data_IF_815669324571
#
_entry.id   IF_815669324571
#
_cell.length_a   1.000
_cell.length_b   1.000
_cell.length_c   1.000
_cell.angle_alpha   90.00
_cell.angle_beta   90.00
_cell.angle_gamma   90.00
#
_symmetry.space_group_name_H-M   'P 1'
#
loop_
_entity.id
_entity.type
_entity.pdbx_description
1 polymer ?
#
# COMPACT_ATOMS: atom_id res chain seq x y z
N UNK A 1 6.58 -23.23 26.86
CA UNK A 1 7.31 -22.51 27.68
C UNK A 1 8.76 -21.79 27.33
N UNK A 2 9.00 -20.51 26.45
CA UNK A 2 10.00 -20.29 26.11
C UNK A 2 10.29 -18.66 26.52
N UNK A 3 11.71 -18.81 27.38
CA UNK A 3 11.79 -18.19 28.62
C UNK A 3 12.68 -16.74 27.68
N UNK A 4 12.44 -15.35 28.09
CA UNK A 4 12.93 -14.24 28.08
C UNK A 4 14.27 -14.55 27.57
N UNK A 5 14.96 -13.97 26.72
CA UNK A 5 16.28 -13.44 26.33
C UNK A 5 16.03 -11.95 26.49
N UNK A 6 16.74 -11.51 27.23
CA UNK A 6 17.36 -9.99 26.91
C UNK A 6 16.33 -8.82 26.98
N UNK A 7 16.29 -8.29 27.87
CA UNK A 7 15.51 -6.94 28.16
C UNK A 7 16.27 -5.54 27.27
N UNK A 8 16.57 -5.94 25.90
CA UNK A 8 16.77 -4.87 24.85
C UNK A 8 15.82 -4.54 24.23
N UNK A 9 14.32 -5.35 23.64
CA UNK A 9 13.41 -4.69 23.05
C UNK A 9 12.37 -3.49 23.54
N UNK A 10 12.58 -3.99 25.04
CA UNK A 10 11.63 -2.53 25.68
C UNK A 10 12.73 -1.73 26.04
N UNK A 11 13.71 -0.95 25.12
CA UNK A 11 14.47 0.13 25.85
C UNK A 11 13.72 1.37 25.53
N UNK A 12 13.86 2.44 26.49
CA UNK A 12 12.67 3.29 25.96
C UNK A 12 13.21 3.98 24.69
N UNK A 13 11.84 4.44 23.89
CA UNK A 13 12.74 5.20 23.08
C UNK A 13 13.08 6.25 23.24
N UNK A 14 14.22 7.13 23.07
CA UNK A 14 14.72 8.20 22.66
C UNK A 14 14.85 8.77 21.05
N UNK A 15 14.25 8.74 20.37
CA UNK A 15 14.38 9.37 19.02
C UNK A 15 12.63 9.58 18.87
N UNK A 16 12.55 11.00 19.25
CA UNK A 16 11.30 11.95 18.65
C UNK A 16 11.71 11.68 17.30
N UNK A 17 10.87 11.25 16.16
CA UNK A 17 10.61 11.37 15.04
C UNK A 17 10.17 12.41 14.71
N UNK A 18 10.66 13.57 13.89
CA UNK A 18 10.06 14.95 13.50
C UNK A 18 8.89 14.88 12.77
N UNK A 19 7.71 15.37 12.85
CA UNK A 19 6.02 15.50 12.64
C UNK A 19 6.84 15.60 10.67
N UNK A 20 5.98 14.98 10.07
CA UNK A 20 5.89 14.40 8.75
C UNK A 20 4.60 15.52 8.07
N UNK A 21 5.29 15.70 7.20
CA UNK A 21 4.40 16.38 5.82
C UNK A 21 4.80 16.14 4.21
N UNK A 22 3.34 15.26 3.72
CA UNK A 22 3.44 15.03 2.54
C UNK A 22 3.10 16.04 1.25
N UNK A 23 3.86 16.39 0.22
CA UNK A 23 3.77 17.02 -1.22
C UNK A 23 4.13 16.16 -2.37
N UNK A 24 2.83 15.96 -3.21
CA UNK A 24 2.43 14.78 -4.06
C UNK A 24 2.01 16.03 -5.47
N UNK A 25 2.72 15.94 -6.31
CA UNK A 25 2.34 16.39 -7.66
C UNK A 25 1.67 15.45 -9.14
N UNK A 26 0.78 15.30 -8.73
CA UNK A 26 -0.38 14.23 -9.71
C UNK A 26 -0.57 14.77 -10.55
N UNK A 27 0.00 14.83 -12.00
CA UNK A 27 -0.99 14.15 -13.07
C UNK A 27 -1.21 13.11 -13.59
N UNK A 28 -2.82 13.06 -13.34
CA UNK A 28 -3.08 11.35 -14.38
C UNK A 28 -3.77 11.84 -15.89
N UNK A 29 -3.20 11.06 -16.59
CA UNK A 29 -3.67 10.84 -18.28
C UNK A 29 -4.30 9.64 -18.26
N UNK A 30 -5.73 9.20 -18.68
CA UNK A 30 -5.93 8.17 -19.21
C UNK A 30 -6.46 8.29 -20.58
N UNK A 31 -5.91 7.22 -21.04
CA UNK A 31 -6.32 7.04 -22.41
C UNK A 31 -7.68 6.22 -22.43
N UNK A 32 -8.75 7.02 -22.94
CA UNK A 32 -9.88 6.25 -23.25
C UNK A 32 -10.20 4.83 -24.24
N UNK A 33 -9.61 3.29 -23.55
CA UNK A 33 -10.26 2.26 -24.38
C UNK A 33 -11.06 2.23 -22.69
N UNK A 34 -12.40 2.73 -22.65
CA UNK A 34 -13.42 2.10 -21.60
C UNK A 34 -14.01 1.05 -21.79
N UNK A 35 -14.66 0.13 -21.04
CA UNK A 35 -15.49 -1.23 -20.94
C UNK A 35 -16.52 -0.57 -21.56
N UNK A 36 -17.26 -1.33 -22.15
CA UNK A 36 -19.19 -0.97 -22.99
C UNK A 36 -19.52 -1.32 -21.61
N UNK A 37 -20.06 -1.85 -19.96
CA UNK A 37 -20.53 -1.85 -19.41
C UNK A 37 -19.98 -0.49 -18.28
N UNK A 38 -21.07 0.11 -17.81
CA UNK A 38 -21.24 1.22 -16.99
C UNK A 38 -20.88 0.58 -15.48
N UNK A 39 -21.16 -0.73 -14.87
CA UNK A 39 -20.52 -0.95 -13.47
C UNK A 39 -19.37 -1.45 -13.57
N UNK A 40 -18.58 -1.82 -14.99
CA UNK A 40 -17.26 -2.21 -15.26
C UNK A 40 -16.27 -0.75 -15.45
N UNK A 41 -17.16 0.04 -15.29
CA UNK A 41 -16.74 1.67 -15.27
C UNK A 41 -15.86 1.71 -13.14
N UNK A 42 -16.47 1.27 -12.34
CA UNK A 42 -16.49 1.51 -11.05
C UNK A 42 -15.53 0.42 -10.35
N UNK A 43 -14.91 0.14 -10.93
CA UNK A 43 -14.50 -1.33 -10.45
C UNK A 43 -12.50 -0.50 -10.32
N UNK A 44 -11.69 -0.30 -10.06
CA UNK A 44 -10.66 -0.07 -10.17
C UNK A 44 -9.84 -1.29 -10.86
N UNK A 45 -9.77 -2.60 -10.20
CA UNK A 45 -8.90 -3.54 -10.63
C UNK A 45 -9.20 -3.99 -11.74
N UNK A 46 -10.06 -3.45 -12.62
CA UNK A 46 -9.82 -3.58 -13.83
C UNK A 46 -9.44 -2.98 -14.91
N UNK A 47 -9.32 -1.20 -14.49
CA UNK A 47 -8.57 -0.73 -15.04
C UNK A 47 -7.12 -0.75 -14.70
N UNK A 48 -6.24 -1.13 -13.73
CA UNK A 48 -5.20 -1.63 -13.26
C UNK A 48 -4.87 -2.81 -14.59
N UNK A 49 -5.93 -4.11 -14.39
CA UNK A 49 -5.10 -5.15 -15.43
C UNK A 49 -5.36 -4.63 -16.86
N UNK A 50 -6.10 -3.89 -17.53
CA UNK A 50 -5.72 -3.14 -18.59
C UNK A 50 -4.49 -1.94 -18.60
N UNK A 51 -4.15 -1.69 -17.70
CA UNK A 51 -2.84 -0.88 -17.51
C UNK A 51 -1.55 -1.86 -17.79
N UNK A 52 -1.77 -2.78 -16.72
CA UNK A 52 -0.65 -3.75 -17.19
C UNK A 52 -0.46 -4.48 -18.35
N UNK A 53 -1.89 -4.71 -18.69
CA UNK A 53 -1.78 -5.21 -20.42
C UNK A 53 -1.15 -4.40 -21.15
N UNK A 54 -1.43 -3.46 -21.25
CA UNK A 54 -1.06 -2.33 -22.06
C UNK A 54 0.97 -1.73 -21.54
N UNK A 55 1.20 -2.14 -20.73
CA UNK A 55 2.85 -1.80 -20.00
C UNK A 55 3.43 -2.44 -20.45
N UNK A 56 2.79 -4.41 -20.51
CA UNK A 56 3.80 -5.28 -20.68
C UNK A 56 3.45 -5.69 -21.96
N UNK A 57 2.33 -4.96 -23.00
CA UNK A 57 2.80 -4.68 -24.51
C UNK A 57 1.99 -6.12 -25.14
N UNK A 58 1.00 -6.55 -24.25
CA UNK A 58 0.04 -7.08 -24.70
C UNK A 58 -1.48 -6.74 -25.03
N UNK A 59 -1.36 -5.67 -25.48
CA UNK A 59 -1.96 -5.08 -27.15
C UNK A 59 -3.23 -6.00 -27.59
N UNK A 60 -4.13 -6.48 -27.18
CA UNK A 60 -5.11 -7.22 -28.37
C UNK A 60 -5.73 -5.75 -29.18
N UNK A 61 -5.28 -5.38 -30.19
CA UNK A 61 -6.25 -4.37 -31.11
C UNK A 61 -7.83 -5.01 -31.04
N UNK A 62 -7.95 -3.87 -30.78
CA UNK A 62 -9.79 -3.87 -30.93
C UNK A 62 -10.25 -3.69 -31.92
N UNK A 63 -9.89 -4.57 -32.97
CA UNK A 63 -11.43 -4.67 -34.28
C UNK A 63 -12.87 -5.08 -34.06
N UNK A 64 -13.76 -4.52 -34.28
CA UNK A 64 -14.83 -4.45 -33.73
C UNK A 64 -15.38 -6.02 -33.62
N UNK A 65 -15.00 -6.77 -34.59
CA UNK A 65 -15.49 -8.15 -34.84
C UNK A 65 -14.76 -9.12 -33.60
N UNK A 66 -13.79 -8.59 -32.82
CA UNK A 66 -13.80 -9.78 -31.89
C UNK A 66 -14.49 -9.38 -30.58
N UNK A 67 -15.03 -8.45 -30.41
CA UNK A 67 -15.70 -8.14 -29.44
C UNK A 67 -16.94 -8.84 -29.65
N UNK A 68 -17.83 -9.64 -30.35
CA UNK A 68 -18.85 -10.21 -30.66
C UNK A 68 -18.38 -11.65 -30.22
N UNK A 69 -17.04 -12.38 -30.20
CA UNK A 69 -16.59 -13.85 -29.93
C UNK A 69 -16.46 -13.74 -28.00
N UNK A 70 -15.72 -12.05 -27.85
CA UNK A 70 -15.63 -12.25 -26.36
C UNK A 70 -16.63 -11.90 -25.07
N UNK A 71 -17.70 -11.85 -25.58
CA UNK A 71 -19.24 -11.71 -24.85
C UNK A 71 -19.32 -12.55 -23.99
N UNK A 72 -18.65 -13.61 -24.39
CA UNK A 72 -19.42 -15.11 -23.56
C UNK A 72 -18.51 -15.73 -22.64
N UNK A 73 -17.07 -15.01 -22.10
CA UNK A 73 -16.39 -15.84 -21.35
C UNK A 73 -15.60 -14.70 -20.34
N UNK A 74 -15.60 -13.30 -20.51
CA UNK A 74 -15.42 -12.54 -19.52
C UNK A 74 -16.45 -12.23 -17.91
N UNK A 75 -16.40 -13.88 -17.74
CA UNK A 75 -16.94 -14.20 -15.83
C UNK A 75 -15.99 -13.52 -15.49
N UNK A 76 -16.08 -12.17 -14.87
CA UNK A 76 -15.63 -11.54 -13.60
C UNK A 76 -15.77 -12.19 -12.62
N UNK A 77 -14.65 -13.02 -11.80
CA UNK A 77 -14.95 -13.68 -10.18
C UNK A 77 -15.03 -12.01 -9.82
N UNK A 78 -15.58 -11.74 -8.50
CA UNK A 78 -15.88 -10.73 -7.83
C UNK A 78 -14.69 -10.07 -7.31
N UNK A 79 -14.08 -8.92 -7.94
CA UNK A 79 -13.11 -8.72 -8.40
C UNK A 79 -12.67 -7.27 -7.06
N UNK A 80 -13.24 -7.84 -5.97
CA UNK A 80 -12.44 -7.05 -4.92
C UNK A 80 -11.31 -6.95 -4.56
N UNK A 81 -10.56 -5.64 -4.69
CA UNK A 81 -9.15 -5.61 -3.91
C UNK A 81 -8.66 -6.01 -3.02
N UNK A 82 -8.32 -7.06 -2.76
CA UNK A 82 -8.19 -7.41 -1.33
C UNK A 82 -6.78 -6.36 -0.66
N UNK A 83 -6.52 -6.10 0.40
CA UNK A 83 -5.80 -5.54 1.12
C UNK A 83 -4.37 -6.43 1.05
N UNK A 84 -4.43 -8.26 0.90
CA UNK A 84 -3.17 -8.55 0.78
C UNK A 84 -2.65 -8.59 -0.87
N UNK A 85 -3.57 -8.16 -1.62
CA UNK A 85 -3.09 -8.34 -3.27
C UNK A 85 -2.46 -6.61 -3.42
N UNK A 86 -3.23 -5.81 -2.20
CA UNK A 86 -2.89 -4.35 -2.51
C UNK A 86 -1.21 -4.25 -1.88
N UNK A 87 -0.97 -4.70 -0.85
CA UNK A 87 0.36 -4.95 0.12
C UNK A 87 1.26 -5.28 -0.96
N UNK A 88 0.92 -6.76 -1.51
CA UNK A 88 1.86 -7.18 -2.78
C UNK A 88 2.19 -6.45 -4.06
N UNK A 89 1.58 -5.66 -4.44
CA UNK A 89 1.87 -4.89 -5.38
C UNK A 89 2.34 -3.78 -4.65
N UNK A 90 2.14 -3.25 -3.53
CA UNK A 90 2.78 -2.26 -2.66
C UNK A 90 3.88 -2.55 -2.90
N UNK A 91 5.01 -3.64 -2.42
CA UNK A 91 6.20 -4.59 -2.47
C UNK A 91 6.67 -4.35 -3.73
N UNK A 92 5.81 -5.18 -4.54
CA UNK A 92 6.52 -5.10 -6.36
C UNK A 92 7.12 -3.60 -6.59
N UNK A 93 6.12 -2.64 -6.56
CA UNK A 93 6.37 -1.29 -6.62
C UNK A 93 7.45 -0.84 -5.95
N UNK A 94 7.84 -1.04 -4.85
CA UNK A 94 8.78 -1.18 -3.85
C UNK A 94 10.43 -1.48 -4.48
N UNK A 95 10.44 -2.63 -4.95
CA UNK A 95 11.01 -3.25 -5.23
C UNK A 95 11.63 -2.76 -6.79
N UNK A 96 10.69 -2.32 -7.55
CA UNK A 96 10.93 -1.37 -8.77
C UNK A 96 11.98 -0.41 -8.53
N UNK A 97 11.10 0.66 -7.63
CA UNK A 97 11.75 1.53 -6.83
C UNK A 97 13.23 1.34 -6.30
N UNK A 98 13.96 0.13 -6.12
CA UNK A 98 15.19 -0.46 -5.33
C UNK A 98 14.92 0.24 -4.06
N UNK A 99 13.78 -0.30 -3.34
CA UNK A 99 13.49 -0.58 -1.91
C UNK A 99 13.32 -2.24 -1.72
N UNK A 100 14.01 -2.55 -0.21
CA UNK A 100 13.82 -4.03 0.14
C UNK A 100 12.19 -4.24 0.65
N UNK A 101 11.90 -5.96 0.35
CA UNK A 101 10.85 -6.00 0.11
C UNK A 101 10.20 -5.55 1.84
N UNK A 102 11.40 -5.53 3.18
CA UNK A 102 10.87 -5.34 4.67
C UNK A 102 10.21 -3.84 4.28
N UNK A 103 10.73 -2.94 3.45
CA UNK A 103 10.64 -1.60 3.64
C UNK A 103 8.95 -1.14 3.75
N UNK A 104 7.99 -1.67 3.38
CA UNK A 104 6.71 -1.51 3.74
C UNK A 104 6.41 -1.63 5.42
N UNK A 105 6.75 -2.98 5.17
CA UNK A 105 6.33 -3.03 6.80
C UNK A 105 7.04 -1.94 8.17
N UNK A 106 8.07 -1.86 7.66
CA UNK A 106 8.88 -0.68 8.17
C UNK A 106 8.29 1.08 8.46
N UNK A 107 7.77 0.88 6.63
CA UNK A 107 6.98 2.38 6.66
C UNK A 107 5.67 2.24 8.06
N UNK A 108 5.02 1.22 8.02
CA UNK A 108 3.79 0.78 8.65
C UNK A 108 3.68 1.71 10.13
N UNK A 109 5.22 0.45 10.89
CA UNK A 109 5.89 0.97 12.08
C UNK A 109 5.60 2.38 12.28
N UNK A 110 6.61 2.83 11.50
CA UNK A 110 6.94 3.98 11.62
C UNK A 110 5.70 4.74 11.80
N UNK A 111 4.70 4.73 10.83
CA UNK A 111 3.70 5.63 10.44
C UNK A 111 2.88 5.77 11.99
N UNK A 112 2.19 4.38 12.30
CA UNK A 112 1.62 3.88 13.95
C UNK A 112 2.75 4.49 14.84
N UNK A 113 4.15 4.64 14.65
CA UNK A 113 4.70 5.65 15.97
C UNK A 113 4.80 6.81 15.69
N UNK A 114 4.93 7.48 14.90
CA UNK A 114 4.64 8.99 14.61
C UNK A 114 3.38 9.66 13.20
N UNK A 115 2.33 9.59 13.28
CA UNK A 115 0.53 9.66 12.04
C UNK A 115 1.36 11.54 12.06
N UNK A 116 0.71 11.47 10.86
CA UNK A 116 1.16 12.74 9.90
C UNK A 116 0.11 13.68 10.89
N UNK A 117 0.85 14.65 10.44
CA UNK A 117 0.01 16.09 11.53
C UNK A 117 -1.17 16.42 10.82
N UNK A 118 -2.45 16.50 11.12
CA UNK A 118 -3.73 17.27 10.86
C UNK A 118 -3.48 18.37 11.08
N UNK A 119 -3.03 20.09 10.27
CA UNK A 119 -3.65 21.21 10.43
C UNK A 119 -4.74 21.53 10.58
N UNK A 120 -4.78 22.30 12.16
CA UNK A 120 -6.32 22.58 11.96
C UNK A 120 -7.37 22.96 11.11
N UNK A 121 -6.69 23.57 10.12
CA UNK A 121 -7.64 24.09 8.37
C UNK A 121 -6.99 23.45 7.39
N UNK A 122 -6.26 22.51 7.29
CA UNK A 122 -5.95 21.51 6.00
C UNK A 122 -6.17 20.07 6.28
N UNK A 123 -7.30 19.90 5.55
CA UNK A 123 -8.00 18.50 5.28
C UNK A 123 -7.19 18.22 3.98
N UNK A 124 -5.73 17.46 4.35
CA UNK A 124 -5.27 16.88 3.57
C UNK A 124 -5.76 15.42 3.36
N UNK A 125 -6.58 15.00 1.74
CA UNK A 125 -7.25 14.26 1.58
C UNK A 125 -6.36 12.43 1.08
N UNK A 126 -5.04 13.11 0.42
CA UNK A 126 -3.90 12.17 0.49
C UNK A 126 -3.11 11.64 1.65
N UNK A 127 -3.13 12.63 2.66
CA UNK A 127 -2.58 11.99 4.23
C UNK A 127 -3.82 11.48 4.77
N UNK A 128 -4.72 11.34 4.53
CA UNK A 128 -5.95 10.60 5.46
C UNK A 128 -6.00 9.34 4.61
N UNK A 129 -6.34 9.16 3.10
CA UNK A 129 -5.91 8.11 2.12
C UNK A 129 -4.32 7.31 2.55
N UNK A 130 -3.06 8.05 2.44
CA UNK A 130 -2.01 7.21 3.20
C UNK A 130 -2.38 6.59 5.02
N UNK A 131 -2.49 7.15 5.32
CA UNK A 131 -3.34 6.51 7.28
C UNK A 131 -3.92 5.41 7.25
N UNK A 132 -5.16 5.70 6.00
CA UNK A 132 -5.59 4.97 5.90
C UNK A 132 -4.85 3.13 5.40
N UNK A 133 -4.84 3.58 3.93
CA UNK A 133 -3.66 2.58 3.59
C UNK A 133 -2.42 1.99 4.34
N UNK A 134 -2.09 2.56 5.10
CA UNK A 134 -1.20 2.14 5.67
C UNK A 134 -1.17 1.96 7.23
N UNK A 135 -2.66 1.65 7.82
CA UNK A 135 -3.18 1.09 9.10
C UNK A 135 -4.05 0.00 8.62
N UNK A 136 -3.13 -0.91 8.71
CA UNK A 136 -4.09 -2.46 8.36
C UNK A 136 -4.86 -2.78 9.54
N UNK A 137 -5.21 -2.25 10.51
CA UNK A 137 -6.32 -2.80 11.81
C UNK A 137 -7.73 -2.27 11.28
N UNK A 138 -7.43 -0.89 10.55
CA UNK A 138 -8.66 -0.27 10.31
C UNK A 138 -9.73 -0.51 9.28
N UNK A 139 -9.12 -1.08 7.92
CA UNK A 139 -10.04 -1.04 6.99
C UNK A 139 -9.85 -2.52 7.13
N UNK A 140 -9.55 -3.71 7.69
CA UNK A 140 -10.57 -5.36 7.83
C UNK A 140 -10.63 -6.07 6.39
N UNK A 141 -9.83 -4.98 5.24
CA UNK A 141 -10.12 -5.53 4.14
C UNK A 141 -9.43 -6.88 3.50
N UNK A 142 -8.58 -7.48 4.75
CA UNK A 142 -7.38 -8.67 3.70
C UNK A 142 -8.51 -9.73 3.48
N UNK A 143 -8.61 -10.56 2.80
CA UNK A 143 -9.09 -11.74 2.02
C UNK A 143 -8.78 -12.91 3.59
N UNK A 144 -9.93 -13.97 3.29
CA UNK A 144 -9.67 -14.91 4.08
C UNK A 144 -8.35 -15.67 4.21
N UNK A 145 -8.13 -16.12 2.94
CA UNK A 145 -6.64 -16.41 2.36
C UNK A 145 -5.33 -16.29 2.90
N UNK A 146 -5.53 -14.77 3.24
CA UNK A 146 -4.28 -13.80 3.17
C UNK A 146 -3.80 -13.52 4.70
N UNK A 147 -4.11 -14.78 5.63
CA UNK A 147 -3.53 -14.63 7.15
C UNK A 147 -2.01 -14.04 7.37
N UNK A 148 -1.11 -14.47 6.24
CA UNK A 148 -0.29 -14.16 6.89
C UNK A 148 0.15 -13.00 6.43
N UNK A 149 0.03 -12.40 5.36
CA UNK A 149 0.26 -10.72 5.46
C UNK A 149 -0.70 -10.07 6.19
N UNK A 150 -1.80 -10.51 6.27
CA UNK A 150 -2.64 -9.47 7.64
C UNK A 150 -1.69 -9.48 8.70
N UNK A 151 -1.44 -10.80 9.74
CA UNK A 151 -0.58 -10.94 10.36
C UNK A 151 1.13 -10.20 10.68
N UNK A 152 1.74 -10.17 9.15
CA UNK A 152 3.08 -9.43 9.18
C UNK A 152 2.76 -7.73 9.43
N UNK A 153 1.75 -7.43 8.91
CA UNK A 153 1.70 -5.66 8.69
C UNK A 153 0.66 -5.40 9.98
N UNK A 154 -0.50 -5.91 10.68
CA UNK A 154 -1.01 -5.83 11.66
C UNK A 154 0.21 -6.06 12.88
N UNK A 155 1.16 -6.88 13.02
CA UNK A 155 2.09 -7.15 13.72
C UNK A 155 3.37 -5.61 13.81
N UNK A 156 3.63 -5.61 12.69
CA UNK A 156 4.35 -3.57 12.60
C UNK A 156 3.48 -2.50 12.92
N UNK A 157 2.48 -2.93 12.75
CA UNK A 157 1.58 -1.44 13.22
C UNK A 157 1.48 -1.63 14.86
N UNK A 158 1.52 -2.49 15.40
CA UNK A 158 1.04 -2.82 16.82
C UNK A 158 2.58 -2.63 17.54
N UNK A 159 3.76 -2.69 16.73
CA UNK A 159 4.95 -2.46 16.92
C UNK A 159 5.53 -1.05 17.29
N UNK A 160 4.97 -0.12 15.92
CA UNK A 160 4.71 0.91 15.90
C UNK A 160 3.95 1.75 17.26
N UNK A 161 2.95 1.52 17.52
CA UNK A 161 2.07 1.93 18.47
C UNK A 161 2.39 1.73 19.94
N UNK A 162 3.20 0.34 19.90
CA UNK A 162 4.22 0.37 21.63
C UNK A 162 5.09 1.11 22.06
N UNK A 163 5.28 2.36 20.60
CA UNK A 163 6.59 2.76 20.78
C UNK A 163 7.92 2.27 20.36
N UNK A 164 8.17 1.55 19.30
CA UNK A 164 9.28 0.33 19.21
C UNK A 164 9.97 0.39 18.55
N UNK A 165 11.16 1.23 18.42
CA UNK A 165 11.98 1.43 17.52
C UNK A 165 12.13 0.54 16.26
N UNK A 166 11.25 0.96 14.82
CA UNK A 166 11.56 0.52 14.15
C UNK A 166 12.57 0.46 13.11
N UNK A 167 13.68 1.32 13.22
CA UNK A 167 15.15 0.82 12.35
C UNK A 167 16.12 -0.03 13.18
N UNK A 168 15.44 -0.66 14.29
CA UNK A 168 16.38 -1.74 14.97
C UNK A 168 15.66 -2.70 14.48
N UNK A 169 14.24 -2.99 14.61
CA UNK A 169 13.52 -4.47 13.89
C UNK A 169 13.66 -4.58 12.56
N UNK A 170 13.44 -3.49 11.46
CA UNK A 170 13.67 -3.30 10.51
C UNK A 170 15.00 -2.74 9.65
N UNK A 171 15.99 -3.29 9.90
CA UNK A 171 17.53 -3.86 9.92
C UNK A 171 17.58 -3.71 8.25
N UNK A 172 17.07 -4.16 7.57
CA UNK A 172 17.18 -4.81 6.48
C UNK A 172 16.98 -3.71 5.52
N UNK A 173 16.14 -2.67 6.03
CA UNK A 173 15.62 -1.69 5.02
C UNK A 173 15.97 -0.28 5.40
N UNK A 174 17.33 0.19 5.40
CA UNK A 174 17.84 1.40 5.28
C UNK A 174 17.35 2.76 5.06
N UNK A 175 16.56 2.49 3.48
CA UNK A 175 15.96 3.43 3.36
C UNK A 175 14.46 3.65 3.67
N UNK A 176 13.69 4.59 4.59
CA UNK A 176 12.27 4.93 4.84
C UNK A 176 11.88 5.02 3.82
N UNK A 177 10.41 4.47 3.02
CA UNK A 177 9.59 5.25 2.13
C UNK A 177 9.19 6.67 2.38
N UNK A 178 9.10 6.52 3.79
CA UNK A 178 7.88 8.06 4.43
C UNK A 178 9.04 8.99 4.67
N UNK A 179 10.66 8.76 5.31
CA UNK A 179 11.34 9.40 4.50
C UNK A 179 11.67 9.98 3.16
N UNK A 180 11.37 9.48 2.29
CA UNK A 180 11.64 9.88 0.92
C UNK A 180 10.73 10.94 0.27
N UNK A 181 9.22 10.64 1.09
CA UNK A 181 8.05 11.45 0.45
C UNK A 181 7.60 11.95 1.40
N UNK A 182 7.74 12.36 2.84
CA UNK A 182 7.39 13.75 3.51
C UNK A 182 8.28 14.48 3.60
N UNK A 183 8.28 15.52 3.64
CA UNK A 183 9.68 16.42 3.94
C UNK A 183 9.67 16.81 5.54
N UNK A 184 10.93 16.49 6.13
CA UNK A 184 11.19 17.13 7.29
C UNK A 184 11.30 18.59 7.01
N UNK A 185 10.43 19.72 7.51
CA UNK A 185 10.81 21.07 8.15
C UNK A 185 11.04 21.08 9.45
#
# INVERSE_FOLDING_TARGET
MCTVTNGRLFKPPKKDYAVRRLGINLGFQVNYNLPFRLLDFYKPAYWARALIGAVQGRFKPTTVVSARGVKRSVTHPDSDLTAGQLYHAAEELMQAMEFGSECLAKSICELAHSPFQREANQEDLLMEVAHFLLTPSVHRSFGETEYRERKKYEMAENLGASGADCELIYASCPKSLLEHYSKFE
#
